data_IF_705076437809
#
_entry.id   IF_705076437809
#
_cell.length_a   1.000
_cell.length_b   1.000
_cell.length_c   1.000
_cell.angle_alpha   90.00
_cell.angle_beta   90.00
_cell.angle_gamma   90.00
#
_symmetry.space_group_name_H-M   'P 1'
#
loop_
_entity.id
_entity.type
_entity.pdbx_description
1 polymer ?
#
# COMPACT_ATOMS: atom_id res chain seq x y z
N UNK A 1 8.98 27.09 -6.82
CA UNK A 1 10.10 25.99 -6.19
C UNK A 1 9.85 24.72 -6.92
N UNK A 2 10.38 24.32 -7.58
CA UNK A 2 10.23 23.01 -8.59
C UNK A 2 11.08 21.94 -7.61
N UNK A 3 10.63 21.23 -6.74
CA UNK A 3 11.41 19.89 -6.42
C UNK A 3 11.81 19.22 -7.68
N UNK A 4 13.13 19.03 -7.81
CA UNK A 4 13.70 17.65 -8.87
C UNK A 4 12.97 16.58 -8.07
N UNK A 5 11.55 15.70 -8.06
CA UNK A 5 12.06 14.86 -7.16
C UNK A 5 11.09 13.68 -8.25
N UNK A 6 12.46 13.52 -9.19
CA UNK A 6 12.17 12.12 -10.46
C UNK A 6 11.81 11.16 -9.63
N UNK A 7 11.01 10.22 -10.28
CA UNK A 7 10.94 8.85 -9.84
C UNK A 7 11.59 8.08 -9.67
N UNK A 8 12.53 7.10 -8.66
CA UNK A 8 13.26 6.58 -8.97
C UNK A 8 13.46 4.82 -9.58
N UNK A 9 11.95 4.87 -10.28
CA UNK A 9 11.39 3.66 -11.18
C UNK A 9 11.27 4.14 -12.65
N UNK A 10 10.92 5.23 -12.71
CA UNK A 10 10.10 5.54 -14.41
C UNK A 10 11.01 6.65 -14.67
N UNK A 11 11.15 7.73 -15.85
CA UNK A 11 11.77 9.06 -16.24
C UNK A 11 10.81 10.06 -15.89
N UNK A 12 9.36 9.51 -15.20
CA UNK A 12 8.35 10.98 -14.70
C UNK A 12 8.65 11.76 -13.56
N UNK A 13 8.47 12.85 -13.00
CA UNK A 13 8.14 13.50 -11.92
C UNK A 13 7.58 12.51 -10.63
N UNK A 14 8.02 12.82 -9.84
CA UNK A 14 6.95 12.15 -8.45
C UNK A 14 6.06 13.36 -7.87
N UNK A 15 4.91 12.84 -7.52
CA UNK A 15 3.85 13.45 -6.79
C UNK A 15 3.11 12.23 -6.08
N UNK A 16 2.37 12.67 -4.58
CA UNK A 16 1.93 11.74 -4.08
C UNK A 16 0.70 10.73 -4.85
N UNK A 17 0.58 11.35 -6.18
CA UNK A 17 -0.66 10.45 -6.75
C UNK A 17 0.49 9.35 -8.08
N UNK A 18 1.42 9.71 -8.39
CA UNK A 18 2.04 8.96 -8.73
C UNK A 18 3.10 8.17 -7.89
N UNK A 19 3.59 8.32 -6.71
CA UNK A 19 4.15 7.17 -6.26
C UNK A 19 3.58 6.42 -5.75
N UNK A 20 1.93 6.39 -5.54
CA UNK A 20 1.15 5.30 -5.02
C UNK A 20 0.10 4.70 -5.83
N UNK A 21 -0.20 5.60 -7.05
CA UNK A 21 -1.35 4.83 -8.30
C UNK A 21 -0.42 4.99 -9.71
N UNK A 22 0.07 6.35 -10.42
CA UNK A 22 0.95 6.04 -11.74
C UNK A 22 2.01 5.72 -12.10
N UNK A 23 2.55 5.26 -11.16
CA UNK A 23 4.15 5.12 -11.01
C UNK A 23 3.73 3.30 -11.11
N UNK A 24 4.47 2.88 -12.26
CA UNK A 24 4.90 1.42 -12.88
C UNK A 24 4.99 0.38 -11.73
N UNK A 25 6.02 0.78 -10.41
CA UNK A 25 6.09 0.16 -9.52
C UNK A 25 4.90 -0.33 -8.84
N UNK A 26 4.20 0.88 -8.77
CA UNK A 26 3.31 0.63 -8.13
C UNK A 26 2.00 -0.29 -8.51
N UNK A 27 1.80 0.50 -9.78
CA UNK A 27 1.27 -0.59 -10.13
C UNK A 27 1.14 -1.92 -10.85
N UNK A 28 2.53 -2.41 -10.72
CA UNK A 28 3.02 -3.60 -10.38
C UNK A 28 2.58 -4.31 -9.22
N UNK A 29 2.48 -3.74 -8.09
CA UNK A 29 1.99 -4.15 -6.87
C UNK A 29 1.00 -4.07 -6.48
N UNK A 30 -0.30 -3.46 -7.03
CA UNK A 30 -1.42 -3.59 -7.17
C UNK A 30 -2.27 -4.23 -8.21
N UNK A 31 -2.10 -4.66 -9.34
CA UNK A 31 -1.92 -5.77 -9.97
C UNK A 31 -1.40 -7.26 -9.63
N UNK A 32 -0.68 -7.32 -8.47
CA UNK A 32 -0.43 -8.48 -8.01
C UNK A 32 -1.23 -8.85 -6.72
N UNK A 33 -1.49 -7.57 -6.00
CA UNK A 33 -2.93 -8.07 -5.15
C UNK A 33 -4.32 -8.19 -5.98
N UNK A 34 -4.43 -8.20 -6.96
CA UNK A 34 -5.26 -8.46 -7.95
C UNK A 34 -6.67 -6.95 -7.77
N UNK A 35 -5.76 -6.20 -7.81
CA UNK A 35 -6.69 -4.73 -7.17
C UNK A 35 -6.88 -3.76 -8.12
N UNK A 36 -7.96 -3.24 -8.93
CA UNK A 36 -8.02 -2.69 -10.25
C UNK A 36 -8.26 -1.61 -9.52
N UNK A 37 -7.45 -0.63 -9.76
CA UNK A 37 -7.47 1.25 -9.28
C UNK A 37 -7.54 2.04 -10.35
N UNK A 38 -7.80 1.95 -11.51
CA UNK A 38 -7.62 2.45 -12.56
C UNK A 38 -9.57 3.71 -12.41
N UNK A 39 -9.77 4.17 -11.82
CA UNK A 39 -10.95 4.63 -11.61
C UNK A 39 -10.89 5.64 -10.70
N UNK A 40 -9.51 5.41 -10.42
CA UNK A 40 -9.21 6.05 -9.30
C UNK A 40 -8.36 7.34 -9.76
N UNK A 41 -8.53 8.50 -9.49
CA UNK A 41 -7.93 9.95 -10.05
C UNK A 41 -7.29 10.48 -9.21
N UNK A 42 -7.48 10.23 -7.74
CA UNK A 42 -7.04 10.85 -6.96
C UNK A 42 -6.66 10.31 -5.48
N UNK A 43 -5.99 10.08 -4.41
CA UNK A 43 -5.26 9.24 -3.56
C UNK A 43 -6.49 9.28 -2.32
N UNK A 44 -7.08 10.84 -2.26
CA UNK A 44 -8.22 10.46 -1.46
C UNK A 44 -9.42 9.67 -1.74
N UNK A 45 -9.64 9.25 -2.83
CA UNK A 45 -10.73 8.44 -3.52
C UNK A 45 -10.55 7.08 -3.00
N UNK A 46 -9.39 6.58 -2.72
CA UNK A 46 -8.95 4.78 -2.04
C UNK A 46 -10.07 5.27 -1.21
N UNK A 47 -10.48 5.55 -0.10
CA UNK A 47 -10.95 5.52 0.92
C UNK A 47 -12.23 5.42 0.43
N UNK A 48 -13.13 6.00 -0.24
CA UNK A 48 -14.23 5.94 -1.03
C UNK A 48 -14.37 4.77 -1.72
N UNK A 49 -13.55 4.65 -3.05
CA UNK A 49 -14.05 3.10 -3.71
C UNK A 49 -13.21 1.87 -2.96
N UNK A 50 -12.82 1.59 -1.75
CA UNK A 50 -13.00 0.61 -0.86
C UNK A 50 -12.50 -0.01 -1.95
N UNK A 51 -11.32 -0.56 -2.40
CA UNK A 51 -10.78 -1.36 -3.33
C UNK A 51 -10.15 -3.14 -2.74
N UNK A 52 -10.20 -2.72 -0.97
CA UNK A 52 -10.50 -4.00 -0.29
C UNK A 52 -11.63 -4.79 0.21
N UNK A 53 -12.75 -4.01 -0.35
CA UNK A 53 -14.23 -4.51 -0.13
C UNK A 53 -14.61 -4.73 1.70
N UNK A 54 -13.98 -3.65 2.28
CA UNK A 54 -13.83 -4.24 4.04
C UNK A 54 -15.41 -3.12 4.19
N UNK A 55 -16.35 -3.64 5.06
CA UNK A 55 -17.27 -2.83 5.60
C UNK A 55 -16.89 -2.09 6.69
N UNK A 56 -15.88 -2.51 7.50
CA UNK A 56 -15.92 -1.46 9.23
C UNK A 56 -14.62 -0.85 8.39
N UNK A 57 -14.88 0.86 8.39
CA UNK A 57 -13.95 1.93 8.17
C UNK A 57 -12.84 1.72 8.72
N UNK A 58 -12.42 1.79 9.91
CA UNK A 58 -11.56 1.27 10.81
C UNK A 58 -10.71 0.60 10.27
N UNK A 59 -10.84 -0.61 10.20
CA UNK A 59 -10.13 -2.08 9.42
C UNK A 59 -9.71 -1.45 8.04
N UNK A 60 -10.36 -0.91 7.07
CA UNK A 60 -10.37 -0.41 5.64
C UNK A 60 -9.53 0.54 5.84
N UNK A 61 -9.56 1.38 6.57
CA UNK A 61 -8.67 2.30 6.53
C UNK A 61 -6.87 1.77 7.41
N UNK A 62 -6.77 1.03 8.42
CA UNK A 62 -6.03 0.68 8.78
C UNK A 62 -5.23 -0.61 7.39
N UNK A 63 -5.89 -0.84 6.80
CA UNK A 63 -5.68 -2.13 5.70
C UNK A 63 -4.80 -1.02 4.23
N UNK A 64 -5.46 -0.34 4.17
CA UNK A 64 -5.31 0.99 2.84
C UNK A 64 -4.17 1.67 3.45
N UNK A 65 -3.90 1.70 4.42
CA UNK A 65 -2.95 2.78 5.12
C UNK A 65 -1.53 1.97 5.26
N UNK A 66 -1.71 0.66 5.67
CA UNK A 66 -0.75 -0.05 5.80
C UNK A 66 -0.07 -0.28 4.35
N UNK A 67 -1.16 -0.91 3.52
CA UNK A 67 -0.29 -1.08 1.89
C UNK A 67 0.18 0.40 1.78
N UNK A 68 -0.50 1.67 1.53
CA UNK A 68 0.23 2.71 0.52
C UNK A 68 1.98 3.12 1.78
N UNK A 69 2.11 2.56 3.18
CA UNK A 69 2.90 2.77 3.97
C UNK A 69 4.19 1.85 3.15
N UNK A 70 3.76 0.82 3.15
CA UNK A 70 4.53 -0.29 2.28
C UNK A 70 5.11 -0.07 1.18
N UNK A 71 4.39 0.80 0.09
CA UNK A 71 4.58 1.28 -1.22
C UNK A 71 5.86 2.56 -0.81
N UNK A 72 5.36 3.38 0.25
CA UNK A 72 6.45 4.03 0.12
C UNK A 72 7.88 3.77 0.91
N UNK A 73 7.48 2.77 1.58
CA UNK A 73 8.97 2.26 2.05
C UNK A 73 9.87 1.46 1.06
N UNK A 74 9.07 1.12 -0.21
CA UNK A 74 9.32 0.56 -1.39
C UNK A 74 10.26 1.66 -2.27
N UNK A 75 9.79 2.33 -2.28
CA UNK A 75 10.22 3.68 -2.61
C UNK A 75 11.39 3.97 -2.14
N UNK A 76 11.56 4.60 -0.76
CA UNK A 76 12.32 4.66 0.40
C UNK A 76 13.66 3.48 -0.19
N UNK A 77 13.39 2.32 -0.03
CA UNK A 77 14.19 1.42 -0.09
C UNK A 77 15.30 2.08 -1.34
N UNK A 78 14.61 1.78 -2.57
CA UNK A 78 15.11 2.26 -4.01
C UNK A 78 15.98 3.77 -3.85
N UNK A 79 15.97 4.80 -3.21
CA UNK A 79 16.67 5.62 -2.83
C UNK A 79 17.70 5.83 -2.37
N UNK A 80 17.35 5.79 -0.92
CA UNK A 80 18.19 5.46 -0.13
C UNK A 80 19.09 4.32 0.15
N UNK A 81 19.09 3.15 -0.43
CA UNK A 81 19.66 1.67 -0.47
C UNK A 81 19.83 0.90 -2.01
N UNK A 82 19.21 1.46 -2.88
CA UNK A 82 19.23 1.00 -4.34
C UNK A 82 18.70 -0.55 -4.49
N UNK A 83 17.74 -0.60 -3.53
CA UNK A 83 16.96 -2.09 -3.49
C UNK A 83 15.94 -1.84 -4.08
N UNK A 84 15.66 -2.91 -5.28
CA UNK A 84 14.49 -3.69 -5.89
C UNK A 84 13.99 -4.31 -4.93
N UNK A 85 13.07 -3.83 -4.50
CA UNK A 85 12.41 -5.04 -3.45
C UNK A 85 10.86 -4.91 -4.46
N UNK A 86 11.14 -6.95 -4.51
CA UNK A 86 9.66 -7.61 -5.30
C UNK A 86 8.31 -7.24 -4.45
N UNK A 87 7.29 -7.88 -5.40
CA UNK A 87 5.87 -7.48 -5.12
C UNK A 87 5.55 -8.55 -3.75
N UNK A 88 6.35 -9.77 -3.72
CA UNK A 88 6.55 -10.24 -2.53
C UNK A 88 7.12 -10.19 -0.97
N UNK A 89 7.98 -9.46 -1.33
CA UNK A 89 8.90 -8.96 -0.17
C UNK A 89 7.98 -7.70 0.46
N UNK A 90 7.29 -6.78 -0.42
CA UNK A 90 6.31 -5.47 -0.21
C UNK A 90 5.43 -6.10 0.59
N UNK A 91 4.74 -7.17 -0.15
CA UNK A 91 3.79 -7.72 0.96
C UNK A 91 3.33 -8.56 1.66
N UNK A 92 4.81 -9.35 2.45
CA UNK A 92 5.18 -10.03 3.37
C UNK A 92 5.30 -9.07 4.46
N UNK A 93 5.72 -7.89 3.38
CA UNK A 93 5.97 -6.77 5.11
C UNK A 93 5.10 -6.11 5.49
N UNK A 94 3.76 -5.95 4.38
CA UNK A 94 1.89 -5.55 4.49
C UNK A 94 2.06 -6.59 5.56
N UNK A 95 1.75 -7.68 5.19
CA UNK A 95 1.67 -8.88 6.06
C UNK A 95 2.11 -8.43 7.61
N UNK A 96 3.68 -8.46 7.93
CA UNK A 96 4.20 -8.36 8.94
C UNK A 96 3.54 -7.07 9.89
N UNK A 97 3.51 -6.36 9.21
CA UNK A 97 3.03 -4.61 9.59
C UNK A 97 1.43 -4.79 10.11
N UNK A 98 0.43 -5.49 9.24
CA UNK A 98 -0.79 -5.40 9.82
C UNK A 98 -1.06 -6.54 11.32
N UNK A 99 0.07 -7.76 11.12
CA UNK A 99 0.08 -8.68 12.61
C UNK A 99 0.41 -7.63 13.36
N UNK A 100 1.88 -6.73 13.20
CA UNK A 100 1.57 -5.78 14.38
C UNK A 100 1.04 -4.68 15.27
N UNK A 101 0.13 -4.37 13.69
CA UNK A 101 -0.55 -3.15 14.17
C UNK A 101 -2.29 -3.92 14.45
N UNK A 102 -2.48 -5.17 14.54
CA UNK A 102 -3.48 -5.75 14.51
C UNK A 102 -3.85 -6.36 16.73
N UNK A 103 -2.25 -5.92 17.43
CA UNK A 103 -2.59 -5.55 18.87
C UNK A 103 -2.58 -3.91 19.33
N UNK A 104 -3.36 -3.43 18.22
CA UNK A 104 -3.43 -1.60 18.87
C UNK A 104 -5.49 -1.60 18.46
N UNK A 105 -5.94 -2.91 17.89
CA UNK A 105 -7.58 -3.52 18.29
C UNK A 105 -7.73 -3.18 19.70
N UNK A 106 -9.13 -2.66 20.01
CA UNK A 106 -9.50 -3.00 21.53
C UNK A 106 -10.52 -3.93 21.37
N UNK A 107 -10.94 -4.45 20.39
CA UNK A 107 -11.89 -5.83 20.58
C UNK A 107 -10.98 -7.25 19.57
N UNK A 108 -11.17 -8.42 20.46
CA UNK A 108 -11.28 -9.52 19.72
C UNK A 108 -11.48 -9.62 18.16
N UNK A 109 -12.50 -8.93 17.57
CA UNK A 109 -13.65 -9.30 16.37
C UNK A 109 -12.58 -8.49 15.73
N UNK A 110 -12.11 -7.01 15.64
CA UNK A 110 -11.34 -6.45 15.11
C UNK A 110 -9.76 -6.78 14.46
N UNK A 111 -9.30 -7.09 15.70
CA UNK A 111 -8.42 -7.93 15.89
C UNK A 111 -7.95 -9.36 14.85
N UNK A 112 -9.18 -9.91 14.84
CA UNK A 112 -9.13 -11.21 13.92
C UNK A 112 -9.39 -10.90 12.57
N UNK A 113 -10.24 -9.94 12.48
CA UNK A 113 -10.33 -9.18 11.10
C UNK A 113 -9.05 -8.50 10.22
N UNK A 114 -7.94 -7.70 11.15
CA UNK A 114 -6.54 -7.46 10.85
C UNK A 114 -5.47 -8.76 10.16
N UNK A 115 -5.87 -9.65 11.35
CA UNK A 115 -4.88 -11.03 11.15
C UNK A 115 -5.36 -12.06 9.90
N UNK A 116 -6.89 -11.55 9.82
CA UNK A 116 -7.73 -12.27 8.15
C UNK A 116 -6.83 -11.08 7.35
N UNK A 117 -6.81 -10.13 7.15
CA UNK A 117 -6.19 -9.39 6.04
C UNK A 117 -4.84 -9.48 6.28
N UNK A 118 -4.28 -9.50 7.36
CA UNK A 118 -2.76 -9.65 6.92
C UNK A 118 -2.29 -10.93 6.41
N UNK A 119 -2.90 -11.95 6.57
CA UNK A 119 -3.23 -13.36 6.13
C UNK A 119 -3.05 -13.19 4.12
N UNK A 120 -4.06 -12.14 3.69
CA UNK A 120 -4.44 -11.97 1.52
C UNK A 120 -3.12 -11.48 1.43
N UNK A 121 -2.20 -10.69 2.01
CA UNK A 121 -0.75 -10.43 1.45
C UNK A 121 0.01 -11.45 1.30
N UNK A 122 0.09 -12.81 1.74
CA UNK A 122 0.80 -13.86 1.87
C UNK A 122 0.05 -15.14 0.99
N UNK A 123 -1.11 -14.65 0.55
CA UNK A 123 -2.07 -15.67 -0.02
C UNK A 123 -1.51 -15.69 -1.37
#
# INVERSE_FOLDING_TARGET
MRTDASCPFCPDGEDCLHLFLSCPRAQSFWTHLQLDLTAVIDIEQMWIVNPFLESNQRIRTTVLTCTLWNLWKCRNAKVFRSEDESNLQVAARCHDDLLLWSNRCSTASDKSKLVEWSNFFIA
#
